data_IF_087383332774
#
_entry.id   IF_087383332774
#
_cell.length_a   1.000
_cell.length_b   1.000
_cell.length_c   1.000
_cell.angle_alpha   90.00
_cell.angle_beta   90.00
_cell.angle_gamma   90.00
#
_symmetry.space_group_name_H-M   'P 1'
#
loop_
_entity.id
_entity.type
_entity.pdbx_description
1 polymer ?
#
# COMPACT_ATOMS: atom_id res chain seq x y z
N UNK A 1 -12.40 -26.03 -15.74
CA UNK A 1 -12.56 -27.35 -15.97
C UNK A 1 -12.57 -28.38 -15.04
N UNK A 2 -12.43 -28.29 -13.76
CA UNK A 2 -12.58 -29.30 -12.39
C UNK A 2 -14.20 -29.20 -12.29
N UNK A 3 -15.06 -27.65 -12.38
CA UNK A 3 -16.23 -27.29 -11.78
C UNK A 3 -17.21 -28.58 -13.17
N UNK A 4 -16.66 -28.20 -14.36
CA UNK A 4 -17.39 -28.91 -15.11
C UNK A 4 -17.58 -30.40 -15.59
N UNK A 5 -16.16 -31.10 -15.16
CA UNK A 5 -15.84 -32.45 -14.75
C UNK A 5 -16.91 -33.34 -13.52
N UNK A 6 -16.79 -32.07 -12.92
CA UNK A 6 -17.53 -32.61 -11.60
C UNK A 6 -19.16 -32.75 -11.87
N UNK A 7 -19.49 -31.96 -12.27
CA UNK A 7 -20.93 -31.56 -12.98
C UNK A 7 -21.59 -32.75 -13.48
N UNK A 8 -20.88 -32.71 -14.41
CA UNK A 8 -20.63 -34.66 -15.46
C UNK A 8 -20.16 -35.42 -14.69
N UNK A 9 -19.76 -35.75 -13.43
CA UNK A 9 -19.49 -36.81 -12.41
C UNK A 9 -20.92 -37.66 -12.47
N UNK A 10 -21.82 -37.59 -11.84
CA UNK A 10 -22.79 -38.26 -12.42
C UNK A 10 -23.31 -39.11 -13.80
N UNK A 11 -23.57 -38.35 -14.67
CA UNK A 11 -23.50 -38.57 -15.90
C UNK A 11 -22.62 -39.78 -16.68
N UNK A 12 -21.13 -39.02 -16.22
CA UNK A 12 -20.10 -40.19 -16.39
C UNK A 12 -19.98 -41.61 -15.78
N UNK A 13 -20.38 -41.89 -14.93
CA UNK A 13 -20.71 -42.87 -13.85
C UNK A 13 -22.22 -43.56 -14.42
N UNK A 14 -23.12 -43.12 -14.77
CA UNK A 14 -24.33 -43.93 -15.49
C UNK A 14 -23.87 -44.36 -16.94
N UNK A 15 -22.89 -43.47 -18.06
CA UNK A 15 -22.92 -44.03 -19.24
C UNK A 15 -21.93 -44.96 -19.22
N UNK A 16 -20.85 -44.85 -18.40
CA UNK A 16 -19.55 -46.14 -18.53
C UNK A 16 -20.19 -47.07 -17.56
N UNK A 17 -21.42 -47.45 -17.49
CA UNK A 17 -21.85 -48.97 -16.56
C UNK A 17 -21.15 -50.12 -17.44
N UNK A 18 -20.69 -50.77 -16.90
CA UNK A 18 -20.61 -52.55 -17.15
C UNK A 18 -18.97 -52.51 -17.08
N UNK A 19 -18.68 -53.91 -17.01
CA UNK A 19 -17.06 -54.13 -17.01
C UNK A 19 -15.97 -53.93 -18.08
N UNK A 20 -16.71 -53.47 -19.05
CA UNK A 20 -15.82 -53.45 -20.63
C UNK A 20 -15.35 -51.67 -20.58
N UNK A 21 -16.62 -51.19 -19.38
CA UNK A 21 -15.91 -49.21 -19.81
C UNK A 21 -15.11 -48.89 -17.97
N UNK A 22 -14.77 -50.24 -16.85
CA UNK A 22 -14.84 -49.63 -15.99
C UNK A 22 -13.13 -49.11 -15.73
N UNK A 23 -12.36 -49.63 -16.35
CA UNK A 23 -10.80 -48.89 -16.65
C UNK A 23 -10.96 -47.45 -17.04
N UNK A 24 -12.01 -47.16 -18.31
CA UNK A 24 -12.42 -46.07 -18.61
C UNK A 24 -12.94 -44.87 -17.48
N UNK A 25 -13.93 -45.44 -16.76
CA UNK A 25 -14.24 -44.90 -15.84
C UNK A 25 -13.47 -44.51 -14.52
N UNK A 26 -12.26 -45.34 -14.44
CA UNK A 26 -11.39 -45.32 -13.07
C UNK A 26 -10.84 -43.94 -13.55
N UNK A 27 -10.03 -43.92 -15.05
CA UNK A 27 -9.04 -43.36 -15.57
C UNK A 27 -9.84 -42.01 -15.65
N UNK A 28 -11.35 -41.65 -15.54
CA UNK A 28 -11.51 -40.17 -16.14
C UNK A 28 -11.31 -39.76 -14.37
N UNK A 29 -12.18 -40.64 -13.61
CA UNK A 29 -12.19 -39.92 -12.07
C UNK A 29 -10.58 -40.20 -11.48
N UNK A 30 -9.70 -40.58 -11.61
CA UNK A 30 -8.24 -40.30 -11.84
C UNK A 30 -7.72 -39.18 -11.94
N UNK A 31 -8.22 -38.66 -13.13
CA UNK A 31 -7.74 -37.58 -13.91
C UNK A 31 -8.95 -36.41 -13.02
N UNK A 32 -9.88 -36.32 -12.51
CA UNK A 32 -10.68 -34.91 -11.77
C UNK A 32 -9.93 -35.07 -10.45
N UNK A 33 -9.44 -36.15 -9.66
CA UNK A 33 -8.77 -36.32 -8.80
C UNK A 33 -7.73 -35.37 -8.98
N UNK A 34 -6.74 -35.69 -9.75
CA UNK A 34 -5.21 -34.84 -10.18
C UNK A 34 -5.16 -33.84 -10.32
N UNK A 35 -6.24 -33.33 -11.47
CA UNK A 35 -6.43 -31.99 -11.56
C UNK A 35 -7.32 -31.28 -10.68
N UNK A 36 -8.21 -31.88 -9.22
CA UNK A 36 -8.10 -31.16 -7.98
C UNK A 36 -6.88 -30.77 -7.37
N UNK A 37 -5.98 -31.90 -6.94
CA UNK A 37 -5.36 -31.99 -6.38
C UNK A 37 -4.36 -31.23 -6.84
N UNK A 38 -4.28 -31.01 -8.08
CA UNK A 38 -2.86 -29.89 -8.53
C UNK A 38 -3.30 -28.43 -8.74
N UNK A 39 -4.51 -28.29 -8.55
CA UNK A 39 -5.55 -26.56 -8.60
C UNK A 39 -5.47 -26.48 -7.02
N UNK A 40 -5.66 -27.23 -5.90
CA UNK A 40 -5.73 -27.21 -4.41
C UNK A 40 -4.30 -26.53 -4.05
N UNK A 41 -3.30 -27.46 -4.66
CA UNK A 41 -1.69 -27.22 -4.49
C UNK A 41 -1.11 -26.10 -5.02
N UNK A 42 -1.56 -25.77 -6.42
CA UNK A 42 -0.96 -24.50 -7.01
C UNK A 42 -1.85 -23.24 -5.58
N UNK A 43 -3.20 -23.24 -5.13
CA UNK A 43 -3.84 -21.96 -4.49
C UNK A 43 -2.89 -22.18 -3.26
N UNK A 44 -2.51 -22.92 -2.72
CA UNK A 44 -1.49 -23.54 -1.36
C UNK A 44 -0.64 -22.70 -1.37
N UNK A 45 0.17 -23.60 -2.11
CA UNK A 45 1.59 -22.54 -2.67
C UNK A 45 1.90 -21.20 -3.68
N UNK A 46 0.30 -20.51 -3.96
CA UNK A 46 0.96 -18.79 -4.28
C UNK A 46 1.20 -18.10 -3.21
N UNK A 47 0.49 -17.88 -2.29
CA UNK A 47 1.72 -16.95 -1.41
C UNK A 47 2.98 -16.92 -1.35
N UNK A 48 3.78 -18.04 -1.56
CA UNK A 48 5.11 -18.19 -1.54
C UNK A 48 5.99 -17.59 -3.17
N UNK A 49 4.74 -17.92 -3.87
CA UNK A 49 5.11 -17.13 -5.37
C UNK A 49 5.02 -15.79 -5.12
N UNK A 50 4.07 -15.29 -4.21
CA UNK A 50 3.90 -14.04 -4.20
C UNK A 50 5.00 -13.06 -3.80
N UNK A 51 4.96 -13.99 -2.33
CA UNK A 51 6.01 -13.31 -1.25
C UNK A 51 7.49 -13.06 -2.36
N UNK A 52 7.78 -13.93 -3.66
CA UNK A 52 8.77 -14.10 -3.90
C UNK A 52 9.06 -13.19 -4.98
N UNK A 53 7.79 -12.99 -5.31
CA UNK A 53 7.98 -12.14 -6.18
C UNK A 53 9.26 -10.80 -6.74
N UNK A 54 10.07 -11.39 -7.73
CA UNK A 54 10.87 -9.97 -7.87
C UNK A 54 11.02 -9.33 -9.13
N UNK A 55 9.13 -9.36 -9.40
CA UNK A 55 9.35 -8.37 -10.80
C UNK A 55 9.65 -6.86 -10.53
N UNK A 56 10.52 -6.92 -11.30
CA UNK A 56 11.13 -5.40 -11.21
C UNK A 56 10.21 -4.15 -12.38
N UNK A 57 8.98 -3.76 -11.60
CA UNK A 57 8.09 -2.72 -12.43
C UNK A 57 9.03 -1.30 -11.72
N UNK A 58 9.48 -0.28 -12.11
CA UNK A 58 9.73 0.90 -12.09
C UNK A 58 8.53 2.02 -11.03
N UNK A 59 8.05 1.94 -10.31
CA UNK A 59 7.47 2.62 -9.82
C UNK A 59 8.49 3.72 -8.75
N UNK A 60 8.59 5.19 -9.44
CA UNK A 60 9.76 5.95 -9.11
C UNK A 60 9.08 7.02 -7.86
N UNK A 61 7.35 7.42 -8.54
CA UNK A 61 6.77 8.57 -7.49
C UNK A 61 5.72 8.16 -6.30
N UNK A 62 6.13 6.82 -5.78
CA UNK A 62 5.68 5.96 -4.76
C UNK A 62 3.70 5.50 -4.92
N UNK A 63 3.49 5.57 -6.10
CA UNK A 63 2.17 5.09 -6.24
C UNK A 63 1.73 3.99 -6.33
N UNK A 64 0.58 3.33 -6.35
CA UNK A 64 0.17 1.41 -6.12
C UNK A 64 0.81 0.82 -7.06
N UNK A 65 1.88 -0.13 -6.27
CA UNK A 65 2.50 -1.38 -6.94
C UNK A 65 1.53 -1.90 -8.10
N UNK A 66 1.93 -2.17 -9.72
CA UNK A 66 0.54 -3.17 -10.19
C UNK A 66 0.83 -4.34 -9.63
N UNK A 67 1.66 -4.99 -9.07
CA UNK A 67 1.67 -6.09 -8.27
C UNK A 67 0.42 -6.24 -7.71
N UNK A 68 0.78 -5.06 -6.37
CA UNK A 68 -0.77 -5.24 -5.62
C UNK A 68 -2.11 -5.28 -5.86
N UNK A 69 -2.26 -4.56 -7.51
CA UNK A 69 -3.75 -4.85 -7.73
C UNK A 69 -3.88 -6.10 -8.61
N UNK A 70 -2.73 -6.44 -8.98
CA UNK A 70 -2.62 -7.80 -9.76
C UNK A 70 -2.85 -9.67 -8.93
N UNK A 71 -2.11 -8.96 -7.82
CA UNK A 71 -2.31 -10.25 -6.66
C UNK A 71 -3.72 -10.23 -5.70
N UNK A 72 -4.12 -8.96 -5.53
CA UNK A 72 -5.57 -9.01 -4.63
C UNK A 72 -6.55 -9.04 -5.81
N UNK A 73 -6.81 -8.56 -7.02
CA UNK A 73 -7.28 -8.87 -7.92
C UNK A 73 -7.75 -10.77 -8.37
N UNK A 74 -6.69 -11.03 -8.42
CA UNK A 74 -6.42 -12.66 -8.74
C UNK A 74 -6.94 -13.28 -8.00
N UNK A 75 -6.25 -13.23 -6.21
CA UNK A 75 -6.92 -13.62 -4.79
C UNK A 75 -8.41 -13.95 -4.76
N UNK A 76 -9.16 -12.97 -4.61
CA UNK A 76 -10.38 -12.28 -4.48
C UNK A 76 -10.96 -12.67 -5.30
N UNK A 77 -10.69 -12.67 -6.53
CA UNK A 77 -12.19 -13.63 -7.74
C UNK A 77 -11.91 -15.08 -7.85
N UNK A 78 -10.58 -15.28 -7.27
CA UNK A 78 -10.43 -16.93 -7.29
C UNK A 78 -11.20 -17.25 -5.60
N UNK A 79 -11.31 -16.09 -4.64
CA UNK A 79 -12.31 -16.46 -3.16
C UNK A 79 -14.13 -16.62 -3.76
N UNK A 80 -13.84 -15.96 -4.67
CA UNK A 80 -15.81 -15.70 -4.41
C UNK A 80 -15.60 -16.68 -5.84
N UNK A 81 -15.26 -17.53 -6.41
CA UNK A 81 -15.40 -18.99 -7.15
C UNK A 81 -16.16 -19.81 -6.26
N UNK A 82 -17.33 -20.36 -6.50
CA UNK A 82 -18.36 -21.34 -5.88
C UNK A 82 -17.63 -22.63 -5.88
N UNK A 83 -16.64 -23.03 -7.04
CA UNK A 83 -16.15 -23.83 -7.24
C UNK A 83 -15.01 -24.07 -6.29
N UNK A 84 -14.03 -22.89 -6.16
CA UNK A 84 -13.03 -23.26 -5.44
C UNK A 84 -13.07 -23.46 -4.28
N UNK A 85 -14.23 -23.01 -3.38
CA UNK A 85 -14.74 -23.48 -1.95
C UNK A 85 -15.26 -24.85 -1.97
N UNK A 86 -15.99 -25.26 -3.41
CA UNK A 86 -16.44 -26.66 -3.12
C UNK A 86 -15.15 -27.48 -3.46
N UNK A 87 -14.42 -27.27 -4.00
CA UNK A 87 -12.88 -28.00 -4.15
C UNK A 87 -11.92 -28.23 -2.49
N UNK A 88 -12.02 -26.75 -1.91
CA UNK A 88 -11.48 -26.75 -0.52
C UNK A 88 -12.63 -27.51 0.65
N UNK A 89 -13.49 -27.90 0.14
CA UNK A 89 -14.72 -28.97 1.25
C UNK A 89 -14.45 -30.11 1.19
N UNK A 90 -13.92 -31.04 -0.32
CA UNK A 90 -14.34 -31.66 -0.92
C UNK A 90 -12.89 -32.28 -0.54
N UNK A 91 -12.08 -32.01 -0.18
CA UNK A 91 -10.18 -32.20 -0.76
C UNK A 91 -9.50 -31.82 0.70
N UNK A 92 -10.21 -31.46 1.95
CA UNK A 92 -9.67 -31.03 3.20
C UNK A 92 -9.37 -31.91 3.60
N UNK A 93 -7.62 -31.62 4.05
CA UNK A 93 -6.34 -32.50 4.57
C UNK A 93 -6.63 -33.07 5.84
N UNK A 94 -7.36 -31.89 6.43
CA UNK A 94 -7.68 -32.02 8.05
C UNK A 94 -9.20 -31.71 8.18
N UNK A 95 -9.66 -32.68 8.69
CA UNK A 95 -11.42 -32.24 9.25
C UNK A 95 -11.55 -31.57 10.28
N UNK A 96 -10.81 -31.54 11.59
CA UNK A 96 -10.43 -31.22 12.90
C UNK A 96 -10.14 -29.76 12.89
N UNK A 97 -9.68 -29.43 11.64
CA UNK A 97 -8.89 -27.70 11.92
C UNK A 97 -10.24 -26.62 12.40
N UNK A 98 -10.03 -25.89 13.37
CA UNK A 98 -11.12 -24.96 13.34
C UNK A 98 -11.64 -23.62 12.40
N UNK A 99 -10.17 -23.00 11.77
CA UNK A 99 -10.15 -22.71 10.59
C UNK A 99 -10.11 -23.36 9.46
N UNK A 100 -11.09 -22.39 8.53
CA UNK A 100 -10.95 -23.15 7.35
C UNK A 100 -9.94 -23.07 6.58
N UNK A 101 -9.10 -24.41 5.95
CA UNK A 101 -7.89 -24.28 5.28
C UNK A 101 -7.88 -23.19 3.93
N UNK A 102 -9.17 -22.68 3.33
CA UNK A 102 -9.24 -21.34 2.83
C UNK A 102 -8.75 -20.18 3.00
N UNK A 103 -9.30 -20.13 4.62
CA UNK A 103 -9.06 -18.62 5.42
C UNK A 103 -7.63 -19.12 5.57
N UNK A 104 -6.92 -19.95 6.45
CA UNK A 104 -5.67 -19.87 6.14
C UNK A 104 -4.47 -19.37 4.94
N UNK A 105 -5.14 -20.32 3.84
CA UNK A 105 -4.31 -19.79 2.29
C UNK A 105 -4.56 -17.96 2.37
N UNK A 106 -5.64 -17.28 2.48
CA UNK A 106 -5.69 -16.17 2.37
C UNK A 106 -5.51 -15.22 3.56
N UNK A 107 -4.92 -15.54 4.83
CA UNK A 107 -4.42 -14.93 6.05
C UNK A 107 -2.74 -14.94 5.09
N UNK A 108 -2.24 -15.91 4.78
CA UNK A 108 -0.83 -16.14 3.97
C UNK A 108 -0.87 -15.63 2.68
N UNK A 109 -1.79 -15.76 2.30
CA UNK A 109 -1.48 -14.44 0.76
C UNK A 109 -1.47 -13.09 1.45
N UNK A 110 -2.42 -12.83 2.41
CA UNK A 110 -2.40 -11.04 2.52
C UNK A 110 -0.77 -10.52 3.54
N UNK A 111 -0.31 -11.63 4.24
CA UNK A 111 1.13 -11.44 5.12
C UNK A 111 2.29 -11.83 3.62
N UNK A 112 1.87 -12.60 2.80
CA UNK A 112 3.08 -12.45 1.73
C UNK A 112 3.20 -11.80 0.48
N UNK A 113 1.82 -10.70 0.48
CA UNK A 113 2.05 -9.72 -0.25
C UNK A 113 2.65 -8.09 0.28
N UNK A 114 2.05 -8.34 1.60
CA UNK A 114 3.00 -7.33 3.01
C UNK A 114 4.22 -7.38 2.20
N UNK A 115 4.69 -8.78 2.58
CA UNK A 115 6.21 -9.54 2.81
C UNK A 115 7.14 -8.74 1.31
N UNK A 116 6.14 -8.82 0.60
CA UNK A 116 6.91 -8.59 -0.85
C UNK A 116 7.06 -6.95 -0.33
N UNK A 117 5.47 -6.70 -0.61
CA UNK A 117 5.60 -4.79 -0.42
C UNK A 117 6.49 -3.83 0.48
N UNK A 118 6.81 -4.21 1.55
CA UNK A 118 8.12 -4.16 2.36
C UNK A 118 9.62 -4.73 1.76
N UNK A 119 9.69 -5.44 0.83
CA UNK A 119 10.55 -5.52 0.19
C UNK A 119 11.31 -4.46 -0.76
N UNK A 120 9.77 -4.72 -1.77
CA UNK A 120 10.17 -3.60 -2.72
C UNK A 120 10.17 -2.14 -2.51
N UNK A 121 9.58 -1.60 -1.15
CA UNK A 121 10.13 -0.55 -0.46
C UNK A 121 11.28 0.02 -0.57
N UNK A 122 12.29 -1.23 0.03
CA UNK A 122 13.70 -0.82 0.51
C UNK A 122 14.95 -0.72 -0.84
N UNK A 123 13.82 -0.51 -2.42
CA UNK A 123 14.44 -0.15 -3.56
C UNK A 123 14.55 1.65 -3.51
N UNK A 124 13.72 2.27 -2.73
CA UNK A 124 13.65 3.36 -2.62
C UNK A 124 15.14 4.22 -2.06
N UNK A 125 16.02 4.65 -2.73
CA UNK A 125 16.64 5.71 -1.18
C UNK A 125 16.07 6.46 -0.40
N UNK A 126 15.09 7.12 -1.02
CA UNK A 126 14.72 8.40 0.00
C UNK A 126 13.88 7.64 1.24
N UNK A 127 13.85 7.50 2.78
CA UNK A 127 12.77 6.66 3.47
C UNK A 127 11.68 7.55 3.52
N UNK A 128 11.05 8.61 3.11
CA UNK A 128 9.75 9.34 3.08
C UNK A 128 9.30 8.91 2.41
N UNK A 129 9.94 8.95 0.97
CA UNK A 129 9.36 8.15 -0.54
C UNK A 129 8.94 6.62 0.06
N UNK A 130 9.68 5.79 0.86
CA UNK A 130 9.12 4.76 1.16
C UNK A 130 8.19 4.35 1.88
N UNK A 131 7.74 5.25 2.64
CA UNK A 131 6.78 5.50 3.58
C UNK A 131 5.30 6.04 2.78
N UNK A 132 5.62 6.69 1.46
CA UNK A 132 4.64 7.22 0.96
C UNK A 132 4.17 5.59 0.18
N UNK A 133 4.82 4.76 -0.83
CA UNK A 133 4.97 3.95 -1.08
C UNK A 133 3.90 3.07 -0.53
N UNK A 134 4.72 2.70 0.52
CA UNK A 134 3.95 1.28 1.45
C UNK A 134 2.36 2.20 1.75
N UNK A 135 1.98 3.20 2.51
CA UNK A 135 1.25 4.29 2.77
C UNK A 135 -0.18 3.61 1.92
N UNK A 136 0.54 4.19 0.31
CA UNK A 136 -0.68 3.80 -0.80
C UNK A 136 -0.79 2.42 -0.78
N UNK A 137 -0.07 1.57 -0.86
CA UNK A 137 -0.56 0.47 -1.42
C UNK A 137 -0.84 -0.39 0.11
N UNK A 138 -1.14 0.09 1.20
CA UNK A 138 -1.83 -0.61 2.49
C UNK A 138 -3.25 0.23 2.33
N UNK A 139 -3.30 1.32 1.83
CA UNK A 139 -4.47 2.15 1.82
C UNK A 139 -5.40 1.63 0.64
N UNK A 140 -4.70 1.20 -0.77
CA UNK A 140 -5.40 0.44 -1.65
C UNK A 140 -5.66 -0.91 -1.19
N UNK A 141 -5.18 -1.91 -0.11
CA UNK A 141 -5.29 -3.16 0.33
C UNK A 141 -6.77 -2.81 0.98
N UNK A 142 -6.86 -2.25 1.96
CA UNK A 142 -7.83 -1.76 2.90
C UNK A 142 -9.39 -1.18 2.03
N UNK A 143 -9.35 -0.40 1.32
CA UNK A 143 -10.22 -0.07 0.23
C UNK A 143 -10.76 -1.50 -0.64
N UNK A 144 -9.97 -2.37 -0.91
CA UNK A 144 -9.80 -3.27 -1.77
C UNK A 144 -11.21 -4.44 -0.76
N UNK A 145 -10.24 -4.56 0.24
CA UNK A 145 -10.75 -5.68 0.92
C UNK A 145 -12.10 -5.68 1.47
N UNK A 146 -12.69 -4.06 1.71
CA UNK A 146 -13.75 -3.69 2.50
C UNK A 146 -14.56 -3.75 1.48
N UNK A 147 -14.48 -3.35 0.35
CA UNK A 147 -14.88 -3.39 -1.79
C UNK A 147 -15.41 -4.93 -1.68
N UNK A 148 -14.58 -5.86 -1.04
CA UNK A 148 -14.53 -7.37 -1.98
C UNK A 148 -15.72 -8.31 -1.79
N UNK A 149 -16.86 -7.43 -0.89
CA UNK A 149 -17.83 -8.39 -0.43
C UNK A 149 -17.41 -9.87 0.37
N UNK A 150 -15.94 -10.13 0.67
CA UNK A 150 -16.18 -11.68 1.23
C UNK A 150 -16.47 -11.97 2.65
N UNK A 151 -17.81 -12.33 2.52
CA UNK A 151 -18.70 -12.44 4.37
C UNK A 151 -17.83 -13.35 4.69
N UNK A 152 -17.10 -14.60 4.09
CA UNK A 152 -16.41 -15.77 5.05
C UNK A 152 -14.94 -15.21 5.66
N UNK A 153 -14.27 -14.32 5.28
CA UNK A 153 -13.40 -13.20 5.56
C UNK A 153 -13.30 -12.43 6.71
N UNK A 154 -12.36 -12.63 7.96
CA UNK A 154 -12.51 -11.11 8.71
C UNK A 154 -12.05 -10.14 8.09
N UNK A 155 -13.02 -9.44 7.36
CA UNK A 155 -12.52 -8.28 6.48
C UNK A 155 -12.54 -6.99 7.53
N UNK A 156 -13.32 -7.09 8.89
CA UNK A 156 -13.84 -5.86 9.44
C UNK A 156 -11.60 -5.84 10.46
N UNK A 157 -11.50 -6.86 11.07
CA UNK A 157 -10.46 -7.25 11.46
C UNK A 157 -8.67 -6.71 10.61
N UNK A 158 -9.05 -7.51 9.28
CA UNK A 158 -8.00 -6.88 7.88
C UNK A 158 -7.75 -5.52 8.27
N UNK A 159 -9.03 -5.04 7.62
CA UNK A 159 -9.27 -3.35 7.42
C UNK A 159 -8.40 -2.44 8.69
N UNK A 160 -9.35 -3.30 9.91
CA UNK A 160 -8.11 -2.22 11.21
C UNK A 160 -7.43 -2.32 11.33
N UNK A 161 -6.21 -3.53 11.01
CA UNK A 161 -4.78 -4.16 10.78
C UNK A 161 -3.94 -3.32 9.59
N UNK A 162 -4.44 -3.27 8.65
CA UNK A 162 -4.41 -2.30 7.43
C UNK A 162 -4.52 -0.84 7.48
N UNK A 163 -5.22 -0.32 7.97
CA UNK A 163 -5.65 1.00 8.61
C UNK A 163 -4.60 1.71 9.95
N UNK A 164 -4.22 0.37 10.71
CA UNK A 164 -3.31 1.44 11.44
C UNK A 164 -1.64 1.19 10.90
N UNK A 165 -1.68 0.27 9.82
CA UNK A 165 -0.18 0.22 9.34
C UNK A 165 -0.53 1.79 8.29
N UNK A 166 -1.28 1.95 7.82
CA UNK A 166 -1.22 3.67 6.86
C UNK A 166 -1.16 4.42 8.00
N UNK A 167 -1.89 4.52 9.22
CA UNK A 167 -1.43 5.43 10.03
C UNK A 167 0.34 5.50 10.92
N UNK A 168 0.57 4.06 10.59
CA UNK A 168 1.96 4.70 10.96
C UNK A 168 3.28 4.75 9.82
N UNK A 169 2.80 4.19 8.48
CA UNK A 169 3.25 4.58 7.38
C UNK A 169 3.03 6.22 7.49
N UNK A 170 2.07 6.77 7.55
CA UNK A 170 1.90 8.66 7.62
C UNK A 170 2.70 8.86 8.68
N UNK A 171 3.27 8.50 10.11
CA UNK A 171 3.94 8.97 11.13
C UNK A 171 5.08 9.03 10.76
N UNK A 172 5.80 7.86 10.44
CA UNK A 172 6.57 7.70 9.75
C UNK A 172 7.67 8.92 8.85
N UNK A 173 6.30 8.78 7.40
CA UNK A 173 7.07 9.62 6.48
C UNK A 173 7.07 11.05 7.15
N UNK A 174 5.82 11.27 7.86
CA UNK A 174 5.89 13.07 8.39
C UNK A 174 7.35 13.19 9.07
N UNK A 175 7.71 12.05 10.21
CA UNK A 175 9.11 12.34 10.67
C UNK A 175 10.46 12.14 10.12
N UNK A 176 10.54 11.13 8.85
CA UNK A 176 11.89 11.46 8.04
C UNK A 176 11.84 12.56 6.69
N UNK A 177 10.55 13.01 6.65
CA UNK A 177 10.34 14.55 5.59
C UNK A 177 10.56 15.72 6.71
N UNK A 178 10.02 15.31 7.30
CA UNK A 178 9.46 16.95 8.06
C UNK A 178 10.42 17.32 9.15
N UNK A 179 10.80 16.27 10.10
CA UNK A 179 11.20 16.57 11.54
C UNK A 179 12.44 17.82 11.51
N UNK A 180 13.18 17.51 10.63
CA UNK A 180 14.29 18.23 10.06
C UNK A 180 14.09 20.02 10.09
N UNK A 181 13.29 19.93 9.19
CA UNK A 181 12.78 21.31 8.60
C UNK A 181 11.94 22.33 10.19
N UNK A 182 10.80 21.28 10.57
CA UNK A 182 10.44 22.19 11.97
C UNK A 182 11.54 22.05 12.66
N UNK A 183 12.09 21.44 13.26
CA UNK A 183 13.53 21.89 13.88
C UNK A 183 14.17 22.84 14.01
N UNK A 184 14.77 23.46 12.25
CA UNK A 184 15.50 24.41 12.17
C UNK A 184 14.46 25.59 12.39
N UNK A 185 13.29 25.78 12.36
CA UNK A 185 12.16 27.00 12.36
C UNK A 185 11.68 27.10 13.89
N UNK A 186 11.74 26.16 14.57
CA UNK A 186 11.53 26.10 16.14
C UNK A 186 12.12 27.14 17.13
N UNK A 187 11.06 27.57 17.68
CA UNK A 187 11.97 28.47 19.07
C UNK A 187 12.97 27.85 19.49
N UNK A 188 13.87 28.33 20.03
CA UNK A 188 15.04 27.82 20.60
C UNK A 188 14.58 28.36 22.15
N UNK A 189 14.94 27.52 22.85
CA UNK A 189 14.18 27.39 24.45
C UNK A 189 14.45 28.80 25.16
N UNK A 190 13.61 29.41 26.48
CA UNK A 190 13.95 30.65 26.92
C UNK A 190 15.09 31.11 26.97
N UNK A 191 15.42 33.12 26.33
CA UNK A 191 16.25 33.75 27.12
C UNK A 191 17.35 33.71 26.40
N UNK A 192 18.51 32.88 25.49
CA UNK A 192 19.38 33.49 24.55
C UNK A 192 19.32 34.43 23.52
N UNK A 193 20.13 35.49 23.74
CA UNK A 193 20.37 36.52 22.69
C UNK A 193 20.38 35.59 20.95
N UNK A 194 20.12 35.29 20.52
CA UNK A 194 20.17 34.57 19.41
C UNK A 194 20.81 35.70 18.45
N UNK A 195 22.05 35.32 18.45
CA UNK A 195 22.50 36.78 17.38
C UNK A 195 21.89 36.55 15.76
N UNK A 196 21.46 37.63 15.38
CA UNK A 196 21.06 38.10 13.98
C UNK A 196 21.98 37.10 12.77
N UNK A 197 23.28 37.08 13.07
CA UNK A 197 23.72 35.66 12.14
C UNK A 197 23.30 34.50 12.24
N UNK A 198 23.30 33.73 13.10
CA UNK A 198 22.08 32.67 13.32
C UNK A 198 20.57 33.12 12.95
N UNK A 199 20.05 33.40 13.13
CA UNK A 199 18.60 34.10 12.32
C UNK A 199 18.90 33.71 10.92
N UNK A 200 19.73 34.47 10.42
CA UNK A 200 19.91 34.60 8.75
C UNK A 200 20.27 33.49 8.18
N UNK A 201 21.00 32.60 9.10
CA UNK A 201 21.57 30.87 8.80
C UNK A 201 20.44 30.02 9.28
N UNK A 202 19.58 30.40 9.79
CA UNK A 202 18.30 29.50 9.83
C UNK A 202 17.37 29.76 8.81
N UNK A 203 16.69 30.58 8.38
CA UNK A 203 16.29 31.12 7.48
C UNK A 203 17.14 30.55 6.15
N UNK A 204 18.17 30.53 5.57
CA UNK A 204 19.04 29.68 4.97
C UNK A 204 18.36 28.77 4.82
N UNK A 205 18.28 28.05 6.01
CA UNK A 205 18.23 26.48 6.09
C UNK A 205 17.44 25.97 5.81
N UNK A 206 16.08 26.89 5.94
CA UNK A 206 14.86 26.58 5.67
C UNK A 206 14.37 26.66 4.61
N UNK A 207 15.03 27.71 3.87
CA UNK A 207 14.50 28.21 2.60
C UNK A 207 14.93 26.99 1.57
N UNK A 208 16.33 26.58 1.86
CA UNK A 208 17.02 25.37 0.92
C UNK A 208 16.61 24.45 0.93
N UNK A 209 15.95 23.49 2.68
CA UNK A 209 15.42 22.28 2.63
C UNK A 209 13.82 22.40 2.16
N UNK A 210 13.26 23.40 2.53
CA UNK A 210 11.75 23.86 2.02
C UNK A 210 11.92 23.85 0.25
N UNK A 211 13.11 24.50 -0.68
CA UNK A 211 12.79 24.19 -1.37
C UNK A 211 13.32 22.78 -2.22
N UNK A 212 13.91 21.72 -1.50
CA UNK A 212 14.39 20.81 -1.87
C UNK A 212 13.41 19.81 -1.82
N UNK A 213 12.45 19.58 -0.10
CA UNK A 213 11.67 19.11 -0.17
C UNK A 213 10.67 19.08 -1.32
N UNK A 214 9.79 20.18 -1.26
CA UNK A 214 8.75 20.79 -2.36
C UNK A 214 9.34 20.26 -4.03
N UNK A 215 10.28 20.70 -4.53
CA UNK A 215 10.87 19.84 -5.26
C UNK A 215 11.05 18.11 -5.76
N UNK A 216 10.92 17.65 -4.05
CA UNK A 216 10.77 16.54 -4.70
C UNK A 216 9.69 15.73 -4.22
N UNK A 217 8.72 15.77 -3.61
CA UNK A 217 7.46 15.59 -2.88
C UNK A 217 7.03 16.16 -3.78
N UNK A 218 7.05 17.12 -4.39
CA UNK A 218 5.49 17.45 -5.45
C UNK A 218 5.61 16.74 -6.78
N UNK A 219 6.30 15.30 -6.71
CA UNK A 219 6.53 14.59 -7.91
C UNK A 219 5.58 13.31 -7.31
N UNK A 220 5.87 13.10 -6.12
CA UNK A 220 5.56 12.26 -5.67
C UNK A 220 3.84 12.12 -5.42
N UNK A 221 3.22 10.84 -6.00
CA UNK A 221 2.06 10.43 -5.95
C UNK A 221 1.11 9.81 -4.93
N UNK A 222 -0.11 10.20 -4.71
CA UNK A 222 -0.62 9.54 -3.31
C UNK A 222 -1.96 9.52 -4.00
N UNK A 223 -2.71 8.36 -4.33
CA UNK A 223 -3.98 7.32 -5.59
C UNK A 223 -4.91 8.04 -4.88
N UNK A 224 -5.12 7.58 -3.47
CA UNK A 224 -6.26 8.52 -2.49
C UNK A 224 -7.26 9.60 -1.93
N UNK A 225 -7.63 10.17 -2.68
CA UNK A 225 -7.71 11.78 -2.44
C UNK A 225 -8.39 11.98 -1.19
N UNK A 226 -8.60 11.70 -0.65
CA UNK A 226 -9.23 11.66 0.90
C UNK A 226 -7.99 11.49 1.74
N UNK A 227 -6.84 10.51 1.66
CA UNK A 227 -5.72 10.31 2.23
C UNK A 227 -4.53 11.63 1.85
N UNK A 228 -4.90 12.00 0.97
CA UNK A 228 -3.80 13.18 0.07
C UNK A 228 -4.34 14.24 0.76
N UNK A 229 -5.69 14.86 0.99
CA UNK A 229 -6.42 15.77 1.68
C UNK A 229 -5.83 15.64 3.37
N UNK A 230 -5.97 14.30 3.48
CA UNK A 230 -5.54 14.39 5.35
C UNK A 230 -4.19 14.86 5.22
N UNK A 231 -3.60 13.89 4.67
CA UNK A 231 -2.00 14.47 4.79
C UNK A 231 -1.56 15.82 4.13
N UNK A 232 -2.13 16.82 3.51
CA UNK A 232 -2.12 18.17 2.75
C UNK A 232 -2.55 19.25 4.36
N UNK A 233 -3.23 18.72 4.73
CA UNK A 233 -3.93 19.85 6.03
C UNK A 233 -2.86 19.00 7.23
N UNK A 234 -2.47 18.11 7.43
CA UNK A 234 -1.74 18.15 8.78
C UNK A 234 -0.26 18.61 8.68
N UNK A 235 0.07 18.63 7.48
CA UNK A 235 1.50 19.65 7.06
C UNK A 235 1.30 20.67 7.10
N UNK A 236 0.17 20.87 7.00
CA UNK A 236 -0.23 22.77 7.13
C UNK A 236 -0.02 23.26 8.59
N UNK A 237 -1.16 22.11 9.00
CA UNK A 237 -1.32 21.85 10.32
C UNK A 237 -0.09 22.17 11.58
N UNK A 238 0.70 21.72 10.73
CA UNK A 238 2.17 21.22 11.54
C UNK A 238 3.34 22.19 11.28
N UNK A 239 3.30 22.72 10.13
CA UNK A 239 4.42 24.10 9.78
C UNK A 239 3.78 25.19 10.04
N UNK A 240 2.65 25.59 9.64
CA UNK A 240 2.24 27.44 9.10
C UNK A 240 1.97 27.65 10.89
N UNK A 241 2.29 27.05 12.12
CA UNK A 241 2.04 27.88 13.36
C UNK A 241 3.42 28.03 13.74
N UNK A 242 4.17 27.09 13.46
CA UNK A 242 5.74 26.78 13.50
C UNK A 242 6.41 28.41 13.10
N UNK A 243 6.38 28.29 11.46
CA UNK A 243 6.50 29.33 10.67
C UNK A 243 6.42 30.65 10.78
N UNK A 244 4.66 31.05 11.66
CA UNK A 244 4.18 32.31 11.57
C UNK A 244 5.18 32.69 12.85
N UNK A 245 5.62 32.03 13.46
CA UNK A 245 6.08 32.42 14.81
C UNK A 245 7.72 32.64 14.13
N UNK A 246 8.39 31.86 13.43
CA UNK A 246 9.83 32.11 12.84
C UNK A 246 9.70 33.13 11.92
N UNK A 247 8.76 33.89 11.40
CA UNK A 247 8.48 34.81 10.63
C UNK A 247 8.53 36.28 11.74
N UNK A 248 7.43 35.99 12.64
CA UNK A 248 7.26 36.96 13.56
C UNK A 248 8.58 37.24 14.07
N UNK A 249 9.69 36.65 14.65
CA UNK A 249 11.20 36.28 15.17
C UNK A 249 12.17 37.23 14.23
N UNK A 250 12.00 37.04 13.18
CA UNK A 250 13.04 37.58 11.90
C UNK A 250 12.98 38.90 11.50
N UNK A 251 11.11 39.29 11.72
CA UNK A 251 11.12 40.76 11.29
C UNK A 251 11.06 41.89 12.93
N UNK A 252 11.05 41.03 14.03
CA UNK A 252 11.50 42.19 14.93
C UNK A 252 13.09 41.95 14.78
N UNK A 253 13.76 40.96 15.03
CA UNK A 253 15.35 40.97 15.22
C UNK A 253 16.21 41.42 14.26
N UNK A 254 15.88 41.19 12.81
CA UNK A 254 16.26 41.67 11.66
C UNK A 254 16.02 42.73 10.76
N UNK A 255 16.51 44.01 10.19
CA UNK A 255 16.30 44.90 9.49
C UNK A 255 16.23 44.94 8.52
N UNK A 256 17.08 43.89 7.98
CA UNK A 256 17.21 43.61 6.31
C UNK A 256 16.15 42.50 5.74
N UNK A 257 15.33 42.66 5.33
CA UNK A 257 14.72 41.76 4.69
C UNK A 257 14.99 40.34 3.65
N UNK A 258 15.85 40.64 3.24
CA UNK A 258 16.41 39.90 1.37
C UNK A 258 16.62 38.55 2.19
N UNK A 259 16.06 37.96 2.86
CA UNK A 259 16.30 36.35 3.06
C UNK A 259 14.88 36.07 3.79
N UNK A 260 14.00 36.78 3.88
CA UNK A 260 12.73 35.99 3.31
C UNK A 260 12.35 35.93 2.14
N UNK A 261 12.28 34.63 1.70
CA UNK A 261 11.99 34.05 0.38
C UNK A 261 10.58 33.53 -0.15
N UNK A 262 9.94 33.02 1.37
CA UNK A 262 8.87 32.94 1.41
C UNK A 262 7.82 33.49 2.13
N UNK A 263 6.84 33.59 1.90
CA UNK A 263 5.24 33.88 2.71
C UNK A 263 4.78 32.98 3.22
N UNK A 264 4.22 33.28 4.71
CA UNK A 264 3.14 32.34 4.84
C UNK A 264 2.25 31.25 4.19
N UNK A 265 1.53 32.75 3.04
CA UNK A 265 0.44 32.05 1.94
C UNK A 265 1.76 30.76 0.75
N UNK A 266 3.00 31.64 0.62
CA UNK A 266 3.94 30.71 -0.58
C UNK A 266 3.86 29.27 0.62
N UNK A 267 4.06 29.06 1.68
CA UNK A 267 4.50 27.78 2.41
C UNK A 267 2.86 27.28 2.39
N UNK A 268 2.19 27.86 2.52
CA UNK A 268 0.66 26.83 2.06
C UNK A 268 0.30 26.28 0.70
N UNK A 269 0.75 27.43 -0.09
CA UNK A 269 0.80 27.12 -1.46
C UNK A 269 1.53 25.86 -2.05
N UNK A 270 2.94 25.59 -1.13
CA UNK A 270 3.68 24.49 -1.32
C UNK A 270 2.37 23.47 -0.67
N UNK A 271 2.39 23.63 0.04
CA UNK A 271 1.45 22.16 1.19
C UNK A 271 0.22 21.76 -0.04
N UNK A 272 -0.26 22.56 -0.33
CA UNK A 272 -1.49 22.17 -0.90
C UNK A 272 -0.98 21.49 -2.59
N UNK A 273 0.38 21.85 -2.86
CA UNK A 273 0.60 21.28 -4.47
C UNK A 273 1.25 20.06 -4.07
N UNK A 274 1.37 19.04 -2.94
CA UNK A 274 2.57 18.21 -2.65
C UNK A 274 1.90 16.77 -3.46
N UNK A 275 2.16 15.49 -3.77
CA UNK A 275 1.57 14.64 -3.91
C UNK A 275 0.78 14.16 -5.01
N UNK A 276 0.68 15.34 -6.17
CA UNK A 276 -0.27 15.41 -7.09
C UNK A 276 0.47 14.93 -8.26
N UNK A 277 1.47 14.40 -8.19
CA UNK A 277 2.41 13.50 -9.23
C UNK A 277 2.93 14.83 -10.24
N UNK A 278 3.67 14.72 -11.55
CA UNK A 278 3.57 14.97 -12.66
C UNK A 278 2.62 15.26 -13.30
N UNK A 279 2.39 16.59 -13.45
CA UNK A 279 0.85 16.30 -14.84
C UNK A 279 0.71 15.37 -15.10
N UNK A 280 0.19 14.65 -15.79
CA UNK A 280 -0.13 13.80 -16.91
C UNK A 280 0.34 14.27 -18.21
N UNK A 281 1.20 13.76 -18.64
CA UNK A 281 2.14 13.89 -19.94
C UNK A 281 0.37 14.22 -20.87
N UNK A 282 0.74 15.71 -20.94
CA UNK A 282 -0.83 16.05 -22.01
C UNK A 282 -1.09 15.17 -23.49
N UNK A 283 -1.87 14.29 -23.16
CA UNK A 283 -2.56 13.57 -24.64
C UNK A 283 -2.05 14.18 -25.48
N UNK A 284 -0.82 13.99 -26.36
CA UNK A 284 -0.31 14.50 -28.20
C UNK A 284 -0.35 13.08 -28.08
N UNK A 285 -0.02 12.39 -29.35
CA UNK A 285 -1.03 12.29 -30.66
C UNK A 285 -2.24 11.37 -30.32
#
# INVERSE_FOLDING_TARGET
>A
MYGVLRELEPKMKLMLKGKACEGMLESTLTLVKKLAETALETFITYPEVVKNDADYIAVLDGTIHPFTRRVMNCFFSCYKSTTLKQLFQEFRTNRDEPNSQLLTVAEQMMEALQYNLDKKAKQFNDKALRNIFLMNNFRFMVTFIVGSEAKELPIEDWAKTYQKMVFKKFQDYRHEAWSEILRVISPEGDGSKVSQAAIKDKFKSFNYKMKNLYVDQRQWFVDDIELRKSLKSTLKEDILPIYRTFLADFETKLKDKKHKKYTEEDVEIMMRELFEGKPPLPKSL
#
